data_IF_832033222956
#
_entry.id   IF_832033222956
#
_cell.length_a   1.000
_cell.length_b   1.000
_cell.length_c   1.000
_cell.angle_alpha   90.00
_cell.angle_beta   90.00
_cell.angle_gamma   90.00
#
_symmetry.space_group_name_H-M   'P 1'
#
loop_
_entity.id
_entity.type
_entity.pdbx_description
1 polymer ?
#
# COMPACT_ATOMS: atom_id res chain seq x y z
N UNK A 1 -18.36 37.24 4.16
CA UNK A 1 -18.50 36.10 3.19
C UNK A 1 -17.54 35.96 2.36
N UNK A 2 -16.15 35.72 2.41
CA UNK A 2 -14.86 35.75 2.13
C UNK A 2 -14.12 34.20 1.99
N UNK A 3 -14.51 33.19 1.86
CA UNK A 3 -14.30 32.16 1.99
C UNK A 3 -14.24 31.06 0.85
N UNK A 4 -14.12 31.44 -0.25
CA UNK A 4 -14.84 30.53 -1.80
C UNK A 4 -13.38 30.74 -2.82
N UNK A 5 -11.97 31.27 -2.17
CA UNK A 5 -11.38 31.67 -3.51
C UNK A 5 -9.46 31.11 -3.11
N UNK A 6 -9.77 30.39 -2.49
CA UNK A 6 -8.16 29.63 -2.66
C UNK A 6 -7.92 28.25 -3.06
N UNK A 7 -9.47 27.74 -3.58
CA UNK A 7 -8.84 26.62 -4.53
C UNK A 7 -8.47 27.03 -5.88
N UNK A 8 -7.30 27.69 -5.66
CA UNK A 8 -6.67 28.19 -7.29
C UNK A 8 -5.43 27.24 -7.38
N UNK A 9 -5.53 26.46 -8.22
CA UNK A 9 -4.53 26.76 -9.63
C UNK A 9 -3.16 25.74 -9.39
N UNK A 10 -3.51 24.34 -9.33
CA UNK A 10 -2.66 23.23 -10.09
C UNK A 10 -3.46 22.37 -10.55
N UNK A 11 -4.84 22.78 -11.34
CA UNK A 11 -5.44 21.71 -11.92
C UNK A 11 -4.95 21.51 -13.12
N UNK A 12 -3.43 21.12 -13.53
CA UNK A 12 -2.94 20.35 -15.15
C UNK A 12 -3.87 20.30 -15.90
N UNK A 13 -3.88 21.14 -17.05
CA UNK A 13 -4.87 21.23 -18.12
C UNK A 13 -4.36 19.31 -18.99
N UNK A 14 -3.08 18.92 -18.63
CA UNK A 14 -2.84 16.96 -18.71
C UNK A 14 -3.56 16.00 -18.15
N UNK A 15 -4.16 16.58 -16.80
CA UNK A 15 -5.00 15.47 -16.21
C UNK A 15 -6.73 15.81 -16.72
N UNK A 16 -6.95 16.71 -17.55
CA UNK A 16 -8.26 16.72 -18.26
C UNK A 16 -7.95 15.95 -19.58
N UNK A 17 -7.14 16.25 -19.79
CA UNK A 17 -6.88 15.15 -21.35
C UNK A 17 -6.51 13.75 -21.19
N UNK A 18 -6.76 13.59 -19.72
CA UNK A 18 -7.02 11.56 -19.52
C UNK A 18 -8.27 11.42 -19.55
N UNK A 19 -9.03 12.70 -19.84
CA UNK A 19 -10.80 11.66 -19.40
C UNK A 19 -10.67 11.41 -21.00
N UNK A 20 -9.80 11.67 -21.78
CA UNK A 20 -10.13 10.79 -23.17
C UNK A 20 -10.25 9.24 -23.07
N UNK A 21 -9.25 9.28 -22.06
CA UNK A 21 -9.61 7.55 -21.97
C UNK A 21 -11.18 7.63 -21.80
N UNK A 22 -11.81 7.96 -21.44
CA UNK A 22 -13.18 6.93 -21.10
C UNK A 22 -13.76 7.03 -22.47
N UNK A 23 -13.58 7.93 -23.30
CA UNK A 23 -14.32 7.43 -24.94
C UNK A 23 -14.57 6.15 -25.32
N UNK A 24 -14.23 5.49 -25.19
CA UNK A 24 -14.05 3.63 -25.48
C UNK A 24 -15.71 3.34 -24.83
N UNK A 25 -15.68 3.79 -23.63
CA UNK A 25 -17.17 3.71 -22.75
C UNK A 25 -17.80 3.76 -23.86
N UNK A 26 -18.30 5.29 -24.49
CA UNK A 26 -19.07 5.63 -24.80
C UNK A 26 -19.78 4.94 -26.32
N UNK A 27 -18.60 4.45 -26.82
CA UNK A 27 -18.92 2.90 -27.98
C UNK A 27 -19.60 2.12 -27.26
N UNK A 28 -19.38 1.67 -26.41
CA UNK A 28 -20.34 0.80 -25.54
C UNK A 28 -21.80 0.77 -25.24
N UNK A 29 -21.94 1.89 -25.04
CA UNK A 29 -23.31 2.71 -25.09
C UNK A 29 -23.79 2.68 -26.30
N UNK A 30 -23.44 2.28 -27.68
CA UNK A 30 -23.27 2.85 -28.83
C UNK A 30 -24.55 0.94 -29.44
N UNK A 31 -23.82 0.11 -28.70
CA UNK A 31 -24.21 -1.63 -29.22
C UNK A 31 -24.84 -2.33 -27.73
N UNK A 32 -26.07 -2.36 -28.15
CA UNK A 32 -27.49 -2.93 -27.31
C UNK A 32 -26.81 -3.95 -26.08
N UNK A 33 -25.74 -5.05 -27.55
CA UNK A 33 -24.80 -5.78 -26.94
C UNK A 33 -23.92 -6.10 -25.65
N UNK A 34 -23.19 -5.10 -25.73
CA UNK A 34 -22.51 -4.96 -24.60
C UNK A 34 -22.56 -4.19 -23.56
N UNK A 35 -24.11 -3.54 -23.79
CA UNK A 35 -24.49 -2.47 -22.87
C UNK A 35 -25.42 -3.98 -21.26
N UNK A 36 -26.01 -5.10 -22.21
CA UNK A 36 -26.23 -5.93 -21.18
C UNK A 36 -25.09 -6.71 -20.56
N UNK A 37 -23.51 -7.09 -21.21
CA UNK A 37 -23.11 -7.64 -20.17
C UNK A 37 -22.65 -6.56 -19.28
N UNK A 38 -22.25 -5.20 -19.32
CA UNK A 38 -22.30 -4.53 -18.18
C UNK A 38 -22.50 -4.67 -17.41
N UNK A 39 -24.25 -4.24 -17.89
CA UNK A 39 -25.89 -4.31 -17.07
C UNK A 39 -25.25 -5.58 -15.89
N UNK A 40 -24.71 -6.53 -16.68
CA UNK A 40 -25.20 -8.00 -15.20
C UNK A 40 -23.96 -7.69 -14.72
N UNK A 41 -22.31 -7.34 -15.22
CA UNK A 41 -21.75 -7.44 -14.47
C UNK A 41 -21.69 -6.55 -12.68
N UNK A 42 -22.10 -5.31 -13.01
CA UNK A 42 -23.20 -4.33 -12.13
C UNK A 42 -24.32 -5.22 -11.14
N UNK A 43 -24.37 -6.20 -11.72
CA UNK A 43 -26.05 -6.76 -11.15
C UNK A 43 -25.02 -7.51 -10.06
N UNK A 44 -23.61 -8.26 -10.62
CA UNK A 44 -22.84 -9.28 -9.79
C UNK A 44 -22.18 -9.11 -8.78
N UNK A 45 -21.95 -7.16 -8.97
CA UNK A 45 -20.77 -6.96 -8.21
C UNK A 45 -21.54 -6.62 -6.62
N UNK A 46 -23.24 -6.59 -6.83
CA UNK A 46 -23.82 -6.26 -5.42
C UNK A 46 -23.63 -7.40 -4.42
N UNK A 47 -23.63 -8.33 -4.53
CA UNK A 47 -23.67 -9.67 -3.83
C UNK A 47 -22.35 -9.92 -3.59
N UNK A 48 -21.11 -9.54 -3.94
CA UNK A 48 -19.22 -9.58 -3.76
C UNK A 48 -19.58 -8.40 -3.22
N UNK A 49 -19.99 -7.11 -3.11
CA UNK A 49 -19.45 -6.16 -2.19
C UNK A 49 -19.85 -6.44 -0.51
N UNK A 50 -20.86 -7.60 -0.35
CA UNK A 50 -21.51 -7.71 1.07
C UNK A 50 -19.97 -9.13 1.58
N UNK A 51 -19.37 -9.34 0.69
CA UNK A 51 -18.21 -10.62 1.24
C UNK A 51 -16.57 -9.61 1.25
N UNK A 52 -17.16 -8.16 0.51
CA UNK A 52 -15.73 -7.28 0.45
C UNK A 52 -15.68 -6.89 1.78
N UNK A 53 -17.41 -6.55 2.22
CA UNK A 53 -16.98 -5.78 3.28
C UNK A 53 -16.87 -6.31 4.92
N UNK A 54 -16.81 -8.13 4.60
CA UNK A 54 -16.59 -9.13 5.54
C UNK A 54 -14.71 -8.97 5.97
N UNK A 55 -14.79 -9.19 4.37
CA UNK A 55 -12.69 -9.40 4.12
C UNK A 55 -12.39 -7.57 4.29
N UNK A 56 -12.99 -6.45 4.40
CA UNK A 56 -12.35 -4.95 5.19
C UNK A 56 -12.19 -4.84 6.65
N UNK A 57 -13.42 -5.81 7.35
CA UNK A 57 -13.19 -5.84 8.48
C UNK A 57 -12.15 -6.43 9.04
N UNK A 58 -11.92 -7.92 8.48
CA UNK A 58 -10.53 -8.57 8.51
C UNK A 58 -9.40 -8.01 8.35
N UNK A 59 -9.49 -7.65 7.36
CA UNK A 59 -7.76 -6.60 7.24
C UNK A 59 -8.09 -5.52 8.29
N UNK A 60 -9.01 -4.61 8.54
CA UNK A 60 -8.53 -4.40 9.41
C UNK A 60 -8.04 -4.37 10.87
N UNK A 61 -8.69 -5.41 11.63
CA UNK A 61 -8.07 -6.65 12.29
C UNK A 61 -6.43 -6.82 12.53
N UNK A 62 -6.35 -7.47 11.50
CA UNK A 62 -4.87 -7.91 11.21
C UNK A 62 -4.45 -6.19 11.15
N UNK A 63 -4.67 -5.68 10.57
CA UNK A 63 -3.88 -4.05 10.58
C UNK A 63 -3.46 -3.57 11.58
N UNK A 64 -4.76 -3.51 12.41
CA UNK A 64 -4.43 -2.81 14.19
C UNK A 64 -3.34 -3.64 15.20
N UNK A 65 -3.91 -5.31 14.70
CA UNK A 65 -2.62 -5.97 15.75
C UNK A 65 -0.98 -5.60 14.43
N UNK A 66 -1.12 -5.88 13.50
CA UNK A 66 -0.03 -5.32 12.79
C UNK A 66 0.99 -4.09 13.22
N UNK A 67 0.07 -2.99 13.33
CA UNK A 67 0.35 -1.86 13.95
C UNK A 67 0.98 -1.70 15.32
N UNK A 68 0.37 -2.72 16.53
CA UNK A 68 0.71 -2.65 17.69
C UNK A 68 1.78 -3.50 17.85
N UNK A 69 2.51 -4.48 17.22
CA UNK A 69 3.30 -5.22 17.01
C UNK A 69 4.45 -4.83 16.34
N UNK A 70 4.51 -4.18 14.97
CA UNK A 70 5.65 -4.11 14.07
C UNK A 70 5.74 -2.30 13.84
N UNK A 71 4.78 -1.56 14.24
CA UNK A 71 5.47 -0.03 14.86
C UNK A 71 6.93 0.37 14.22
N UNK A 72 7.72 0.87 13.65
CA UNK A 72 8.75 1.30 13.64
C UNK A 72 10.24 0.46 13.62
N UNK A 73 9.32 -1.10 13.14
CA UNK A 73 9.99 -1.81 13.02
C UNK A 73 11.06 -2.11 11.98
N UNK A 74 9.99 -1.42 11.07
CA UNK A 74 10.43 -1.33 9.35
C UNK A 74 11.47 -0.74 9.02
N UNK A 75 11.84 -0.08 9.77
CA UNK A 75 12.86 1.53 9.74
C UNK A 75 13.99 1.13 10.37
N UNK A 76 14.02 -0.12 10.79
CA UNK A 76 15.60 -0.24 10.94
C UNK A 76 16.42 -0.99 10.11
N UNK A 77 17.89 -0.30 9.26
CA UNK A 77 18.79 -1.55 8.83
C UNK A 77 20.24 -1.48 9.33
N UNK A 78 20.66 -2.46 8.96
CA UNK A 78 22.34 -2.11 9.00
C UNK A 78 22.87 -1.61 8.36
N UNK A 79 23.82 -0.61 9.04
CA UNK A 79 24.73 0.27 8.74
C UNK A 79 26.23 -0.45 8.65
N UNK A 80 27.14 0.38 7.86
CA UNK A 80 28.45 0.05 8.17
C UNK A 80 29.19 1.04 9.13
N UNK A 81 29.73 0.31 10.13
CA UNK A 81 30.62 1.52 11.07
C UNK A 81 31.35 2.58 11.06
N UNK A 82 32.20 2.21 9.93
CA UNK A 82 32.83 2.88 9.19
C UNK A 82 32.60 3.87 8.02
N UNK A 83 31.95 3.45 7.78
CA UNK A 83 31.68 3.95 5.86
C UNK A 83 29.83 5.15 5.94
N UNK A 84 29.56 3.93 6.91
CA UNK A 84 27.89 4.77 7.07
C UNK A 84 26.99 4.58 6.00
N UNK A 85 27.46 3.20 4.88
CA UNK A 85 26.72 3.11 3.78
C UNK A 85 25.60 1.86 4.43
N UNK A 86 24.88 1.63 3.72
CA UNK A 86 23.73 0.76 4.24
C UNK A 86 24.47 -0.72 3.86
N UNK A 87 24.50 -1.52 4.65
CA UNK A 87 25.06 -3.11 4.22
C UNK A 87 24.40 -4.42 4.07
N UNK A 88 22.85 -3.96 4.07
CA UNK A 88 21.81 -5.03 4.26
C UNK A 88 20.12 -3.95 3.48
N UNK A 89 19.99 -5.05 2.86
CA UNK A 89 18.41 -4.60 2.29
C UNK A 89 17.04 -5.41 3.15
N UNK A 90 17.36 -5.58 3.99
CA UNK A 90 16.26 -6.41 5.42
C UNK A 90 16.65 -5.33 6.22
N UNK A 91 15.16 -5.66 7.19
CA UNK A 91 15.18 -4.70 8.24
C UNK A 91 16.00 -5.84 9.60
N UNK A 92 16.23 -4.76 10.57
CA UNK A 92 17.77 -5.64 11.69
C UNK A 92 16.73 -5.19 12.81
N UNK A 93 17.14 -6.32 13.60
CA UNK A 93 16.65 -6.25 15.27
C UNK A 93 18.37 -6.23 16.15
N UNK A 94 17.79 -5.69 17.60
CA UNK A 94 18.69 -5.71 18.29
C UNK A 94 18.80 -6.76 19.25
N UNK A 95 17.76 -8.10 19.69
CA UNK A 95 17.50 -8.70 20.17
C UNK A 95 17.01 -9.81 19.41
N UNK A 96 17.16 -11.59 20.03
CA UNK A 96 16.69 -12.62 19.44
C UNK A 96 15.39 -12.47 19.23
N UNK A 97 14.66 -12.73 18.63
CA UNK A 97 14.97 -13.50 17.56
C UNK A 97 14.61 -12.87 16.43
N UNK A 98 15.24 -11.64 16.10
CA UNK A 98 14.85 -10.59 14.85
C UNK A 98 16.26 -11.10 14.31
N UNK A 99 16.81 -10.93 13.47
CA UNK A 99 17.88 -10.45 11.96
C UNK A 99 19.29 -9.46 12.92
N UNK A 100 19.77 -10.48 13.51
CA UNK A 100 20.80 -9.33 14.07
C UNK A 100 22.19 -9.19 12.89
N UNK A 101 22.59 -7.92 12.92
CA UNK A 101 23.50 -7.14 11.49
C UNK A 101 24.55 -7.88 11.67
N UNK A 102 25.50 -8.21 10.82
CA UNK A 102 27.18 -8.78 10.76
C UNK A 102 27.87 -7.79 11.40
N UNK A 103 29.38 -8.64 11.61
CA UNK A 103 30.54 -8.00 12.83
C UNK A 103 30.40 -6.70 11.58
N UNK A 104 31.11 -5.51 12.38
CA UNK A 104 31.34 -4.24 11.50
C UNK A 104 29.82 -3.26 10.98
N UNK A 105 29.02 -3.83 11.51
CA UNK A 105 27.64 -2.90 11.33
C UNK A 105 27.02 -2.88 12.32
N UNK A 106 26.15 -1.74 12.61
CA UNK A 106 25.11 -1.26 13.29
C UNK A 106 23.90 -1.38 12.80
N UNK A 107 22.72 -1.76 13.79
CA UNK A 107 21.37 -1.48 13.38
C UNK A 107 21.12 -0.02 13.52
N UNK A 108 20.53 0.52 12.82
CA UNK A 108 19.90 1.89 13.10
C UNK A 108 18.76 2.33 12.26
N UNK A 109 17.97 3.28 12.75
CA UNK A 109 16.43 3.48 12.41
C UNK A 109 16.47 4.96 11.15
N UNK A 110 17.12 5.23 10.31
CA UNK A 110 17.32 6.00 8.99
C UNK A 110 16.56 5.46 7.57
N UNK A 111 16.11 4.12 7.74
CA UNK A 111 15.61 3.84 7.01
C UNK A 111 14.42 3.76 5.88
N UNK A 112 14.47 4.31 5.09
CA UNK A 112 12.76 4.36 4.38
C UNK A 112 11.78 3.22 4.49
N UNK A 113 12.00 2.19 4.83
CA UNK A 113 11.60 0.96 4.91
C UNK A 113 11.34 -0.20 3.52
N UNK A 114 10.80 -1.05 3.09
CA UNK A 114 11.11 -1.90 2.18
C UNK A 114 10.06 -1.08 1.44
N UNK A 115 10.32 -0.99 -0.20
CA UNK A 115 8.91 -0.77 -1.41
C UNK A 115 9.14 0.88 -1.07
N UNK A 116 10.28 1.40 -0.84
CA UNK A 116 9.98 3.36 -0.79
C UNK A 116 8.85 3.42 0.55
N UNK A 117 8.87 2.62 1.56
CA UNK A 117 8.28 2.99 2.66
C UNK A 117 7.01 3.22 2.74
N UNK A 118 6.32 2.20 1.62
CA UNK A 118 5.03 1.82 1.25
C UNK A 118 4.58 1.02 2.16
N UNK A 119 5.39 -0.48 2.37
CA UNK A 119 4.97 -1.73 3.10
C UNK A 119 5.81 -1.19 4.34
N UNK A 120 4.87 -1.29 5.13
CA UNK A 120 5.08 -0.52 6.76
C UNK A 120 3.72 -0.96 7.52
N UNK A 121 4.02 -1.25 8.82
CA UNK A 121 2.80 -1.02 10.09
C UNK A 121 2.73 0.23 10.83
N UNK A 122 3.19 1.61 10.61
CA UNK A 122 3.79 2.53 11.02
C UNK A 122 2.30 3.40 11.02
N UNK A 123 1.16 2.96 10.00
CA UNK A 123 0.19 4.04 9.84
C UNK A 123 -0.94 2.70 9.62
N UNK A 124 -2.07 2.94 10.28
CA UNK A 124 -3.46 2.15 9.75
C UNK A 124 -3.80 2.08 8.08
N UNK A 125 -3.52 3.13 7.39
CA UNK A 125 -3.89 3.16 6.08
C UNK A 125 -2.47 2.25 5.22
N UNK A 126 -1.51 2.42 5.95
CA UNK A 126 -0.06 1.58 5.19
C UNK A 126 0.10 0.12 5.50
N UNK A 127 -0.43 0.14 7.01
CA UNK A 127 -0.83 -1.71 7.65
C UNK A 127 -1.90 -2.19 6.43
N UNK A 128 -3.00 -1.46 6.22
CA UNK A 128 -3.98 -2.34 6.09
C UNK A 128 -3.75 -2.32 4.30
N UNK A 129 -2.95 -1.38 3.56
CA UNK A 129 -2.73 -1.51 2.34
C UNK A 129 -1.27 -3.19 2.11
N UNK A 130 -0.78 -2.88 3.25
CA UNK A 130 0.53 -4.42 3.47
C UNK A 130 -0.39 -5.65 3.55
N UNK A 131 -1.24 -6.07 4.48
CA UNK A 131 -2.28 -6.97 4.76
C UNK A 131 -2.71 -7.24 3.43
N UNK A 132 -3.76 -6.32 2.26
CA UNK A 132 -4.29 -6.45 1.45
C UNK A 132 -3.06 -6.89 0.32
N UNK A 133 -1.95 -6.36 0.09
CA UNK A 133 -1.19 -7.05 -0.39
C UNK A 133 -0.72 -8.75 -0.20
N UNK A 134 -0.76 -9.11 1.37
CA UNK A 134 -0.52 -10.13 1.84
C UNK A 134 -1.92 -11.46 1.58
N UNK A 135 -3.10 -10.69 2.00
CA UNK A 135 -3.67 -11.41 1.10
C UNK A 135 -4.51 -11.59 -0.20
N UNK A 136 -4.13 -10.94 -1.14
CA UNK A 136 -3.85 -11.05 -2.34
C UNK A 136 -2.67 -12.26 -2.78
N UNK A 137 -1.93 -12.57 -2.26
CA UNK A 137 -0.74 -13.76 -2.13
C UNK A 137 0.30 -13.22 -3.23
N UNK A 138 -0.11 -11.66 -3.55
CA UNK A 138 1.58 -10.79 -3.51
C UNK A 138 2.33 -10.59 -3.03
N UNK A 139 3.78 -10.61 -3.15
CA UNK A 139 4.85 -10.11 -2.39
C UNK A 139 4.83 -10.35 -0.73
N UNK A 140 4.22 -11.39 -0.53
CA UNK A 140 3.99 -11.79 1.21
C UNK A 140 4.84 -12.38 1.84
N UNK A 141 5.40 -12.83 0.70
CA UNK A 141 7.26 -13.46 1.14
C UNK A 141 8.04 -12.79 1.25
N UNK A 142 8.01 -11.56 0.97
CA UNK A 142 9.23 -10.18 1.10
C UNK A 142 8.32 -9.61 2.44
N UNK A 143 7.32 -9.80 2.45
CA UNK A 143 6.39 -8.77 4.41
C UNK A 143 7.00 -9.62 5.25
N UNK A 144 7.14 -11.05 4.94
CA UNK A 144 7.34 -12.07 5.88
C UNK A 144 8.49 -12.24 6.48
N UNK A 145 9.55 -12.31 5.75
CA UNK A 145 10.87 -12.09 5.77
C UNK A 145 11.29 -10.94 6.16
N UNK A 146 10.71 -9.77 6.02
CA UNK A 146 11.42 -8.58 6.75
C UNK A 146 10.81 -8.71 8.33
#
# INVERSE_FOLDING_TARGET
MKILATVGSDFDLRTLRAVRVLRPLKLVSGIPSLQVVLKSIMKAMVPLLQIGLLLFFAILMFAIIGVEFYMGKFHTTCFNVDTGERAAAFPCGTEAPARMCPNGTECTEYWIGPNYGITNFDNILFAVLTVFQCITMEGWVDILYN
#
